data_IF_280841647442
#
_entry.id   IF_280841647442
#
_cell.length_a   1.000
_cell.length_b   1.000
_cell.length_c   1.000
_cell.angle_alpha   90.00
_cell.angle_beta   90.00
_cell.angle_gamma   90.00
#
_symmetry.space_group_name_H-M   'P 1'
#
loop_
_entity.id
_entity.type
_entity.pdbx_description
1 polymer ?
#
# COMPACT_ATOMS: atom_id res chain seq x y z
N UNK A 1 4.94 13.42 -18.70
CA UNK A 1 4.77 13.16 -17.13
C UNK A 1 5.57 11.60 -16.46
N UNK A 2 6.39 12.10 -15.47
CA UNK A 2 6.81 10.37 -14.91
C UNK A 2 5.93 10.13 -13.71
N UNK A 3 5.36 9.07 -13.28
CA UNK A 3 4.61 8.03 -12.73
C UNK A 3 5.44 8.89 -11.10
N UNK A 4 4.58 9.35 -10.80
CA UNK A 4 4.98 9.64 -8.87
C UNK A 4 5.73 8.11 -8.28
N UNK A 5 6.61 8.25 -7.73
CA UNK A 5 7.33 7.34 -7.09
C UNK A 5 5.96 7.19 -6.52
N UNK A 6 5.56 5.46 -6.12
CA UNK A 6 4.44 5.04 -5.27
C UNK A 6 4.72 5.45 -3.48
N UNK A 7 5.85 5.51 -2.97
CA UNK A 7 6.42 5.72 -1.84
C UNK A 7 6.12 7.07 -1.27
N UNK A 8 6.30 7.96 -2.16
CA UNK A 8 6.36 9.54 -2.31
C UNK A 8 4.52 9.77 -2.59
N UNK A 9 4.13 9.11 -3.64
CA UNK A 9 2.94 9.40 -3.72
C UNK A 9 1.39 8.78 -2.54
N UNK A 10 2.08 7.81 -1.73
CA UNK A 10 1.58 7.15 -0.69
C UNK A 10 1.53 7.42 0.49
N UNK A 11 2.97 8.33 0.87
CA UNK A 11 3.17 9.02 2.37
C UNK A 11 2.04 10.25 2.37
N UNK A 12 1.49 10.07 3.98
CA UNK A 12 0.54 10.75 4.24
C UNK A 12 -0.58 10.21 3.74
N UNK A 13 -1.15 9.33 2.85
CA UNK A 13 -2.78 9.06 2.65
C UNK A 13 -3.25 8.31 3.58
N UNK A 14 -4.69 8.89 3.72
CA UNK A 14 -5.54 8.41 5.06
C UNK A 14 -5.64 6.92 4.50
N UNK A 15 -5.96 6.06 5.69
CA UNK A 15 -6.42 4.36 5.70
C UNK A 15 -6.99 4.03 6.61
N UNK A 16 -8.08 3.49 6.78
CA UNK A 16 -8.23 2.10 7.80
C UNK A 16 -7.79 1.83 8.42
N UNK A 17 -7.95 1.95 9.68
CA UNK A 17 -7.24 1.27 11.10
C UNK A 17 -7.71 -0.35 11.62
N UNK A 18 -8.22 -0.88 10.42
CA UNK A 18 -8.53 -2.54 11.07
C UNK A 18 -7.42 -3.33 9.85
N UNK A 19 -6.98 -3.95 10.33
CA UNK A 19 -5.95 -5.48 9.10
C UNK A 19 -7.28 -6.08 8.20
N UNK A 20 -7.04 -5.80 7.23
CA UNK A 20 -7.80 -6.86 6.27
C UNK A 20 -7.64 -8.01 6.25
N UNK A 21 -6.99 -8.37 7.13
CA UNK A 21 -6.60 -10.52 7.34
C UNK A 21 -7.67 -10.60 8.44
N UNK A 22 -7.18 -9.94 9.71
CA UNK A 22 -7.32 -10.26 10.87
C UNK A 22 -8.27 -9.61 11.66
N UNK A 23 -8.60 -8.49 11.18
CA UNK A 23 -9.51 -7.36 11.82
C UNK A 23 -9.31 -6.82 12.88
N UNK A 24 -7.78 -7.16 13.45
CA UNK A 24 -7.67 -6.36 14.39
C UNK A 24 -6.67 -5.28 14.12
N UNK A 25 -7.25 -4.25 15.47
CA UNK A 25 -7.09 -2.37 15.06
C UNK A 25 -5.35 -2.23 15.06
N UNK A 26 -4.66 -1.94 13.90
CA UNK A 26 -3.90 -1.36 13.67
C UNK A 26 -3.30 -0.20 14.32
N UNK A 27 -2.58 0.41 15.46
CA UNK A 27 -2.50 1.47 16.43
C UNK A 27 -1.17 2.86 15.90
N UNK A 28 -1.67 3.58 16.49
CA UNK A 28 -0.63 4.58 16.02
C UNK A 28 0.83 4.20 16.58
N UNK A 29 1.97 4.29 15.74
CA UNK A 29 3.12 3.90 16.16
C UNK A 29 3.52 1.91 15.38
N UNK A 30 2.70 1.20 14.76
CA UNK A 30 2.52 0.08 14.53
C UNK A 30 3.24 0.28 12.98
N UNK A 31 4.69 -0.95 12.79
CA UNK A 31 4.57 -1.13 11.05
C UNK A 31 2.77 -1.63 10.22
N UNK A 32 2.65 -1.03 9.42
CA UNK A 32 1.42 -1.32 8.47
C UNK A 32 2.25 -1.72 6.96
N UNK A 33 1.73 -2.86 6.45
CA UNK A 33 1.98 -2.81 4.71
C UNK A 33 0.54 -2.78 4.37
N UNK A 34 0.56 -2.21 3.30
CA UNK A 34 -0.19 -1.64 2.28
C UNK A 34 0.14 -2.53 0.71
N UNK A 35 -1.64 -2.22 0.44
CA UNK A 35 -1.10 -2.85 -1.12
C UNK A 35 -2.05 -1.86 -1.82
N UNK A 36 -1.59 -1.17 -2.76
CA UNK A 36 -2.02 -0.49 -3.72
C UNK A 36 -2.01 -0.80 -5.49
N UNK A 37 -2.82 0.00 -6.15
CA UNK A 37 -2.86 -0.07 -7.77
C UNK A 37 -2.77 1.37 -8.39
N UNK A 38 -1.68 1.28 -9.68
CA UNK A 38 -1.77 2.40 -10.24
C UNK A 38 -2.35 2.49 -11.62
N UNK A 39 -3.61 3.34 -11.80
CA UNK A 39 -3.86 3.33 -13.19
C UNK A 39 -3.79 4.80 -13.83
N UNK A 40 -3.58 5.54 -15.15
CA UNK A 40 -3.22 6.16 -15.73
C UNK A 40 -3.86 7.62 -15.45
N UNK A 41 -5.23 7.67 -14.98
CA UNK A 41 -6.22 8.39 -15.44
C UNK A 41 -6.44 8.77 -13.62
N UNK A 42 -6.30 7.88 -12.56
CA UNK A 42 -6.36 7.87 -10.96
C UNK A 42 -5.49 8.05 -10.43
N UNK A 43 -4.54 7.41 -10.79
CA UNK A 43 -2.74 7.84 -9.96
C UNK A 43 -2.63 6.36 -8.88
N UNK A 44 -2.00 6.67 -8.30
CA UNK A 44 -1.73 5.76 -6.94
C UNK A 44 -3.29 5.65 -6.02
N UNK A 45 -3.82 4.49 -5.77
CA UNK A 45 -5.03 3.80 -5.13
C UNK A 45 -4.72 2.74 -3.97
N UNK A 46 -5.22 3.10 -2.40
CA UNK A 46 -4.49 2.22 -1.91
C UNK A 46 -5.90 0.84 -1.72
N UNK A 47 -5.58 -0.39 -1.79
CA UNK A 47 -6.87 -0.98 -1.89
C UNK A 47 -7.03 -1.72 -0.33
N UNK A 48 -5.98 -2.40 0.07
CA UNK A 48 -5.73 -2.93 1.10
C UNK A 48 -4.61 -2.59 2.40
N UNK A 49 -4.78 -2.54 3.70
CA UNK A 49 -3.57 -2.55 4.55
C UNK A 49 -4.01 -3.47 5.75
N UNK A 50 -2.33 -4.03 5.96
CA UNK A 50 -2.27 -5.08 7.17
C UNK A 50 -1.31 -4.90 8.27
N UNK A 51 -1.75 -5.35 9.29
CA UNK A 51 -0.98 -5.63 10.39
C UNK A 51 0.38 -5.91 9.61
N UNK A 52 1.56 -5.84 10.48
CA UNK A 52 2.72 -6.70 9.91
C UNK A 52 3.10 -8.51 10.25
N UNK A 53 2.41 -8.74 10.96
CA UNK A 53 1.96 -9.98 11.39
C UNK A 53 1.12 -10.43 10.25
N UNK A 54 0.08 -10.01 9.56
CA UNK A 54 -0.81 -10.39 8.19
C UNK A 54 0.12 -10.36 6.94
N UNK A 55 0.93 -9.25 6.88
CA UNK A 55 1.11 -8.92 5.82
C UNK A 55 1.68 -9.76 4.77
N UNK A 56 1.24 -10.05 3.11
CA UNK A 56 2.30 -10.79 2.60
C UNK A 56 3.11 -9.38 2.29
N UNK A 57 4.35 -9.98 1.29
CA UNK A 57 5.49 -9.12 1.46
C UNK A 57 5.62 -9.48 -0.34
N UNK A 58 4.83 -10.46 -0.99
CA UNK A 58 4.68 -10.71 -2.20
C UNK A 58 3.96 -10.18 -3.32
N UNK A 59 3.70 -9.90 -4.43
CA UNK A 59 2.57 -9.65 -5.41
C UNK A 59 2.40 -10.80 -6.07
N UNK A 60 1.65 -11.42 -5.62
CA UNK A 60 0.68 -12.83 -5.94
C UNK A 60 -0.45 -13.08 -6.97
N UNK A 61 -1.26 -11.82 -6.89
CA UNK A 61 -2.40 -11.95 -7.60
C UNK A 61 -2.56 -10.68 -8.47
N UNK A 62 -1.48 -10.70 -9.77
CA UNK A 62 -1.49 -9.68 -10.93
C UNK A 62 -3.18 -9.23 -11.33
N UNK A 63 -3.24 -7.34 -11.01
CA UNK A 63 -4.34 -7.16 -11.56
C UNK A 63 -4.45 -6.78 -13.10
N UNK A 64 -5.17 -6.80 -13.84
CA UNK A 64 -5.22 -6.70 -15.02
C UNK A 64 -4.62 -5.22 -15.31
N UNK A 65 -4.22 -4.86 -16.27
CA UNK A 65 -3.62 -3.10 -16.45
C UNK A 65 -3.46 -2.39 -15.43
N UNK A 66 -2.75 -2.88 -14.13
CA UNK A 66 -2.70 -1.94 -12.84
C UNK A 66 -1.36 -2.26 -12.58
N UNK A 67 -0.28 -0.82 -12.67
CA UNK A 67 1.08 -1.24 -11.77
C UNK A 67 0.66 -1.61 -10.52
N UNK A 68 1.21 -2.16 -9.68
CA UNK A 68 1.02 -2.66 -8.31
C UNK A 68 2.20 -2.52 -7.62
N UNK A 69 2.18 -2.12 -5.91
CA UNK A 69 2.74 -1.82 -5.18
C UNK A 69 2.39 -2.44 -4.31
N UNK A 70 3.50 -3.11 -2.97
CA UNK A 70 3.33 -3.29 -1.50
C UNK A 70 4.27 -2.21 -1.19
N UNK A 71 3.78 -1.61 -0.26
CA UNK A 71 4.46 -0.85 0.65
C UNK A 71 4.48 -0.81 2.11
N UNK A 72 5.55 -1.09 2.83
CA UNK A 72 5.73 -1.31 3.96
C UNK A 72 5.85 0.90 4.81
N UNK A 73 5.29 0.90 5.75
CA UNK A 73 5.08 1.98 6.57
C UNK A 73 4.57 2.07 8.10
N UNK A 74 5.00 3.30 8.41
CA UNK A 74 4.25 3.39 10.36
C UNK A 74 2.98 3.87 9.77
N UNK A 75 1.80 3.30 10.87
CA UNK A 75 0.78 3.79 10.56
C UNK A 75 0.65 4.91 11.91
N UNK A 76 0.14 6.34 11.32
CA UNK A 76 0.14 7.34 12.21
C UNK A 76 -1.67 7.97 12.10
N UNK A 77 -2.04 8.06 13.03
CA UNK A 77 -3.31 8.96 13.52
C UNK A 77 -4.01 8.34 12.28
N UNK A 78 -4.54 7.21 11.39
CA UNK A 78 -5.38 7.17 9.99
C UNK A 78 -4.69 7.26 9.05
N UNK A 79 -3.39 7.74 8.76
CA UNK A 79 -2.00 7.99 7.99
C UNK A 79 -0.94 6.88 7.79
N UNK A 80 -0.77 6.16 6.68
CA UNK A 80 0.39 5.83 5.90
C UNK A 80 1.98 6.89 6.04
N UNK A 81 2.97 7.00 7.16
CA UNK A 81 3.84 7.90 7.13
C UNK A 81 5.22 6.96 6.95
N UNK A 82 5.90 7.75 6.55
CA UNK A 82 8.33 6.84 6.64
C UNK A 82 7.54 6.04 5.37
N UNK A 83 6.83 6.09 4.32
CA UNK A 83 6.28 4.83 3.52
C UNK A 83 7.57 4.31 2.55
N UNK A 84 7.81 3.17 2.52
CA UNK A 84 8.92 2.37 1.58
C UNK A 84 7.95 1.22 0.72
N UNK A 85 8.83 1.72 -0.63
CA UNK A 85 8.00 0.36 -1.59
C UNK A 85 9.03 -0.68 -1.47
N UNK A 86 8.17 -1.81 -1.20
CA UNK A 86 9.37 -3.18 -1.09
C UNK A 86 8.52 -4.24 -2.21
N UNK A 87 7.75 -4.09 -2.85
CA UNK A 87 7.67 -5.45 -4.26
C UNK A 87 6.57 -4.06 -5.13
N UNK A 88 7.09 -4.42 -6.35
CA UNK A 88 6.27 -3.62 -7.47
C UNK A 88 5.91 -4.66 -8.71
N UNK A 89 4.28 -4.78 -9.27
CA UNK A 89 4.44 -5.81 -10.71
C UNK A 89 4.05 -4.50 -11.16
N UNK A 90 4.53 -4.50 -12.83
CA UNK A 90 4.08 -3.30 -13.66
C UNK A 90 3.28 -4.85 -14.51
N UNK A 91 2.03 -3.80 -15.23
CA UNK A 91 1.43 -4.32 -15.96
C UNK A 91 1.81 -5.06 -17.16
N UNK A 92 1.50 -6.24 -17.07
CA UNK A 92 1.74 -6.83 -18.85
C UNK A 92 1.21 -6.46 -20.09
N UNK A 93 2.07 -6.16 -21.04
CA UNK A 93 1.35 -5.44 -22.22
C UNK A 93 1.08 -6.75 -23.12
#
# INVERSE_FOLDING_TARGET
>A
MTRPSPAAALNGVQVGHICDRCNRGIRTGDKAVAYGTYYERGGWTLRRVWCDECADRAISNETDGADEVLVEAVYWQGKLVSVTAIARSRPSN
#
